data_IF_947605706574
#
_entry.id   IF_947605706574
#
_cell.length_a   1.000
_cell.length_b   1.000
_cell.length_c   1.000
_cell.angle_alpha   90.00
_cell.angle_beta   90.00
_cell.angle_gamma   90.00
#
_symmetry.space_group_name_H-M   'P 1'
#
loop_
_entity.id
_entity.type
_entity.pdbx_description
1 polymer ?
#
# COMPACT_ATOMS: atom_id res chain seq x y z
N UNK A 1 -8.40 34.53 11.53
CA UNK A 1 -7.96 33.35 11.26
C UNK A 1 -8.18 32.95 9.77
N UNK A 2 -7.30 31.75 9.05
CA UNK A 2 -7.30 31.25 7.92
C UNK A 2 -8.34 30.12 7.93
N UNK A 3 -9.14 30.37 6.79
CA UNK A 3 -10.43 29.51 6.67
C UNK A 3 -9.96 28.03 5.90
N UNK A 4 -10.48 27.37 5.56
CA UNK A 4 -10.33 26.38 4.58
C UNK A 4 -10.52 26.52 3.35
N UNK A 5 -11.78 27.75 3.20
CA UNK A 5 -11.83 28.06 1.43
C UNK A 5 -11.13 29.15 1.30
N UNK A 6 -9.92 30.03 2.33
CA UNK A 6 -8.87 30.32 1.91
C UNK A 6 -7.45 29.67 1.59
N UNK A 7 -7.43 28.51 2.33
CA UNK A 7 -6.38 27.93 2.19
C UNK A 7 -6.36 27.00 0.71
N UNK A 8 -7.92 26.43 0.64
CA UNK A 8 -8.52 25.98 -0.71
C UNK A 8 -8.28 27.09 -2.04
N UNK A 9 -8.40 28.47 -1.75
CA UNK A 9 -8.19 29.45 -2.84
C UNK A 9 -6.58 29.27 -3.15
N UNK A 10 -5.44 29.76 -2.30
CA UNK A 10 -4.27 29.49 -2.00
C UNK A 10 -3.54 28.20 -3.23
N UNK A 11 -4.24 26.83 -2.54
CA UNK A 11 -3.88 25.53 -2.79
C UNK A 11 -3.67 25.89 -4.21
N UNK A 12 -4.86 25.90 -4.83
CA UNK A 12 -5.43 26.24 -6.53
C UNK A 12 -4.40 27.14 -7.41
N UNK A 13 -4.06 27.90 -6.23
CA UNK A 13 -2.90 28.81 -7.22
C UNK A 13 -1.75 28.76 -7.16
N UNK A 14 -1.38 27.82 -6.49
CA UNK A 14 0.19 27.30 -6.40
C UNK A 14 0.73 25.81 -6.68
N UNK A 15 -0.09 25.17 -6.14
CA UNK A 15 -0.33 23.12 -6.68
C UNK A 15 -0.78 22.50 -8.33
N UNK A 16 -0.16 22.27 -8.49
CA UNK A 16 -0.81 21.82 -9.83
C UNK A 16 -2.02 21.23 -9.89
N UNK A 17 -3.10 20.93 -11.11
CA UNK A 17 -4.89 20.67 -10.91
C UNK A 17 -4.29 19.17 -11.04
N UNK A 18 -3.51 18.29 -10.94
CA UNK A 18 -3.66 17.32 -10.69
C UNK A 18 -3.54 16.96 -9.46
N UNK A 19 -3.36 17.68 -8.41
CA UNK A 19 -3.12 17.62 -7.26
C UNK A 19 -4.67 17.79 -7.20
N UNK A 20 -5.41 17.15 -7.15
CA UNK A 20 -7.05 17.73 -6.77
C UNK A 20 -7.26 17.32 -5.12
N UNK A 21 -7.87 18.29 -4.33
CA UNK A 21 -8.81 17.94 -3.35
C UNK A 21 -9.02 16.59 -2.83
N UNK A 22 -9.38 16.14 -1.83
CA UNK A 22 -10.46 14.92 -1.77
C UNK A 22 -11.40 14.45 -1.52
N UNK A 23 -12.21 15.94 -1.00
CA UNK A 23 -13.64 15.69 -0.98
C UNK A 23 -13.66 16.82 -1.98
N UNK A 24 -15.25 17.13 -2.11
CA UNK A 24 -15.69 18.29 -2.86
C UNK A 24 -15.62 19.61 -2.36
N UNK A 25 -15.87 19.54 -0.92
CA UNK A 25 -15.62 20.46 0.11
C UNK A 25 -14.48 20.12 0.68
N UNK A 26 -13.18 20.94 0.30
CA UNK A 26 -11.86 20.47 1.11
C UNK A 26 -11.21 20.53 2.54
N UNK A 27 -11.20 19.74 3.12
CA UNK A 27 -11.05 19.94 4.86
C UNK A 27 -9.67 20.39 5.00
N UNK A 28 -9.41 21.10 5.70
CA UNK A 28 -7.92 21.47 6.23
C UNK A 28 -7.69 21.07 7.55
N UNK A 29 -6.89 19.93 7.66
CA UNK A 29 -6.42 19.22 9.02
C UNK A 29 -5.75 20.13 9.70
N UNK A 30 -5.74 20.36 11.13
CA UNK A 30 -5.16 21.06 11.73
C UNK A 30 -4.21 20.41 12.62
N UNK A 31 -4.61 18.78 13.45
CA UNK A 31 -4.23 18.32 14.33
C UNK A 31 -5.06 17.09 14.03
N UNK A 32 -4.04 15.87 15.10
CA UNK A 32 -4.63 14.95 14.47
C UNK A 32 -4.07 13.90 16.30
N UNK A 33 -4.65 12.94 16.88
CA UNK A 33 -4.61 12.74 17.90
C UNK A 33 -5.05 10.92 18.28
N UNK A 34 -4.21 9.72 17.79
CA UNK A 34 -4.75 8.48 18.00
C UNK A 34 -5.69 8.28 16.28
N UNK A 35 -6.63 7.84 16.80
CA UNK A 35 -7.55 7.44 15.53
C UNK A 35 -8.12 8.49 14.76
N UNK A 36 -7.87 9.57 15.65
CA UNK A 36 -9.09 11.10 14.80
C UNK A 36 -8.13 12.08 14.31
N UNK A 37 -8.88 12.98 13.76
CA UNK A 37 -8.40 14.41 12.80
C UNK A 37 -9.19 14.98 13.44
N UNK A 38 -8.24 16.72 13.35
CA UNK A 38 -9.73 17.76 13.48
C UNK A 38 -9.60 18.68 12.42
N UNK A 39 -10.57 19.29 11.53
CA UNK A 39 -10.13 20.45 10.91
C UNK A 39 -9.89 21.74 11.65
N UNK A 40 -9.46 22.90 10.85
CA UNK A 40 -9.76 24.38 11.37
C UNK A 40 -10.79 24.38 11.78
N UNK A 41 -11.78 24.27 11.39
CA UNK A 41 -13.70 24.47 11.62
C UNK A 41 -13.80 23.85 13.42
N UNK A 42 -12.99 22.99 13.64
CA UNK A 42 -13.18 22.28 14.88
C UNK A 42 -13.78 21.09 14.68
N UNK A 43 -14.53 20.33 13.51
CA UNK A 43 -15.04 19.12 13.71
C UNK A 43 -13.94 18.51 13.64
N UNK A 44 -14.27 17.32 14.31
CA UNK A 44 -13.80 15.65 14.13
C UNK A 44 -14.25 14.74 13.78
N UNK A 45 -13.16 13.68 12.94
CA UNK A 45 -13.29 12.83 12.01
C UNK A 45 -12.81 11.75 12.86
N UNK A 46 -13.26 10.60 12.51
CA UNK A 46 -12.40 9.44 12.71
C UNK A 46 -11.71 9.12 11.42
N UNK A 47 -10.33 8.87 11.38
CA UNK A 47 -9.94 8.41 10.21
C UNK A 47 -9.22 7.02 9.85
N UNK A 48 -10.13 6.53 9.12
CA UNK A 48 -10.03 5.08 8.14
C UNK A 48 -9.15 5.11 7.11
N UNK A 49 -8.36 6.13 6.71
CA UNK A 49 -7.17 6.32 5.58
C UNK A 49 -5.83 6.10 5.97
N UNK A 50 -5.72 6.82 6.87
CA UNK A 50 -4.18 7.72 7.78
C UNK A 50 -3.30 7.79 7.10
N UNK A 51 -3.90 8.95 6.06
CA UNK A 51 -3.13 9.64 4.93
C UNK A 51 -2.00 8.64 3.96
N UNK A 52 -3.38 7.45 3.84
CA UNK A 52 -3.13 6.59 2.49
C UNK A 52 -2.33 5.44 3.33
N UNK A 53 -3.01 4.96 4.31
CA UNK A 53 -1.77 3.91 5.27
C UNK A 53 -0.63 4.27 5.93
N UNK A 54 -0.19 5.79 6.20
CA UNK A 54 0.90 6.56 6.37
C UNK A 54 0.68 5.93 7.95
N UNK A 55 0.07 7.11 8.67
CA UNK A 55 -0.12 7.13 10.21
C UNK A 55 -0.38 5.66 11.01
N UNK A 56 0.61 4.81 10.94
CA UNK A 56 -0.03 3.50 10.82
C UNK A 56 -0.36 3.13 12.24
N UNK A 57 0.37 3.48 13.21
CA UNK A 57 0.03 3.40 14.60
C UNK A 57 -0.68 4.44 15.20
N UNK A 58 -1.61 5.02 14.57
CA UNK A 58 -2.28 6.71 15.27
C UNK A 58 -1.41 7.99 14.83
N UNK A 59 -2.50 8.74 14.76
CA UNK A 59 -1.65 10.42 14.59
C UNK A 59 -1.01 10.72 15.72
N UNK A 60 0.04 11.48 16.03
CA UNK A 60 0.67 12.36 16.86
C UNK A 60 1.05 11.12 17.81
N UNK A 61 1.26 9.81 17.50
CA UNK A 61 1.80 8.39 18.31
C UNK A 61 2.73 9.34 19.32
N UNK A 62 2.55 8.67 21.00
CA UNK A 62 3.59 9.11 21.72
C UNK A 62 5.24 8.71 21.51
N UNK A 63 5.16 7.37 21.41
CA UNK A 63 6.60 6.90 21.29
C UNK A 63 7.41 7.34 19.93
N UNK A 64 6.76 7.43 18.97
CA UNK A 64 7.13 8.40 17.47
C UNK A 64 7.55 9.93 17.90
N UNK A 65 6.86 10.37 18.31
CA UNK A 65 6.86 11.57 18.60
C UNK A 65 7.84 11.79 19.85
N UNK A 66 8.02 11.12 20.77
CA UNK A 66 9.44 11.22 21.60
C UNK A 66 10.54 10.78 21.13
N UNK A 67 11.12 10.21 20.59
CA UNK A 67 11.80 9.42 19.11
C UNK A 67 12.19 10.55 18.34
N UNK A 68 11.16 11.00 17.54
CA UNK A 68 11.50 12.38 16.53
C UNK A 68 12.15 13.27 17.18
N UNK A 69 11.43 14.17 18.39
CA UNK A 69 12.12 15.14 19.38
C UNK A 69 13.39 15.13 19.85
N UNK A 70 14.02 13.31 20.67
CA UNK A 70 14.88 13.31 21.27
C UNK A 70 16.10 13.15 19.39
N UNK A 71 15.61 12.53 18.60
CA UNK A 71 16.48 12.79 17.66
C UNK A 71 16.83 13.56 16.84
N UNK A 72 15.66 14.80 17.18
CA UNK A 72 15.99 16.04 16.50
C UNK A 72 17.04 17.09 17.20
N UNK A 73 16.70 16.78 18.61
CA UNK A 73 17.98 17.33 19.31
C UNK A 73 19.49 16.80 19.12
N UNK A 74 19.34 15.83 18.64
CA UNK A 74 21.04 15.45 18.63
C UNK A 74 21.48 15.88 16.82
N UNK A 75 21.05 14.97 15.86
CA UNK A 75 20.96 15.07 14.71
C UNK A 75 20.02 14.81 13.48
N UNK A 76 20.01 16.16 12.90
CA UNK A 76 18.59 15.17 11.66
C UNK A 76 19.06 14.46 10.78
N UNK A 77 20.06 15.20 10.00
CA UNK A 77 20.62 14.38 8.86
C UNK A 77 22.07 14.24 8.54
N UNK A 78 22.98 13.14 8.26
CA UNK A 78 24.21 12.99 7.75
C UNK A 78 24.78 12.36 6.37
N UNK A 79 23.09 12.17 5.95
CA UNK A 79 23.60 11.00 4.55
C UNK A 79 24.28 9.45 5.00
N UNK A 80 24.07 8.84 4.38
CA UNK A 80 24.94 7.43 4.42
C UNK A 80 25.83 7.64 4.44
N UNK A 81 27.06 8.76 4.33
CA UNK A 81 28.29 8.89 4.02
C UNK A 81 28.81 8.78 5.32
N UNK A 82 28.25 8.43 6.61
CA UNK A 82 28.46 8.56 8.18
C UNK A 82 28.09 7.22 8.66
N UNK A 83 28.18 6.50 9.37
CA UNK A 83 27.56 5.97 9.95
C UNK A 83 26.70 6.45 10.97
N UNK A 84 25.64 6.00 11.51
CA UNK A 84 24.29 6.40 12.10
C UNK A 84 24.08 5.11 12.85
N UNK A 85 24.04 4.86 14.21
CA UNK A 85 23.46 4.17 15.12
C UNK A 85 21.99 3.92 14.88
N UNK A 86 21.21 5.02 14.73
CA UNK A 86 20.08 4.59 14.35
C UNK A 86 18.80 4.06 12.55
N UNK A 87 20.23 4.27 11.86
CA UNK A 87 20.33 4.15 10.87
C UNK A 87 20.38 2.53 11.11
N UNK A 88 21.53 2.22 11.53
CA UNK A 88 21.75 0.30 11.42
C UNK A 88 20.70 -0.39 12.12
N UNK A 89 20.41 0.11 13.11
CA UNK A 89 19.34 -0.02 13.95
C UNK A 89 18.58 -0.64 13.28
N UNK A 90 17.99 0.22 12.94
CA UNK A 90 16.94 -0.02 11.64
C UNK A 90 16.87 -0.82 10.82
N UNK A 91 18.03 -0.79 9.84
CA UNK A 91 18.21 -1.59 8.86
C UNK A 91 18.15 -3.42 9.53
N UNK A 92 18.61 -3.37 10.60
CA UNK A 92 18.86 -4.71 11.41
C UNK A 92 17.29 -5.30 11.85
N UNK A 93 16.67 -4.54 12.41
CA UNK A 93 15.24 -4.50 12.29
C UNK A 93 14.65 -5.06 10.96
N UNK A 94 14.78 -4.71 10.33
CA UNK A 94 13.69 -4.48 8.99
C UNK A 94 14.76 -6.08 8.35
N UNK A 95 16.09 -6.10 8.12
CA UNK A 95 16.42 -7.47 7.96
C UNK A 95 15.84 -8.61 8.58
N UNK A 96 15.79 -8.88 10.02
CA UNK A 96 15.05 -9.35 11.00
C UNK A 96 14.04 -10.02 10.41
N UNK A 97 12.99 -9.28 10.21
CA UNK A 97 11.64 -9.41 10.18
C UNK A 97 11.40 -9.79 8.73
N UNK A 98 12.53 -9.32 8.04
CA UNK A 98 12.07 -9.65 5.90
C UNK A 98 12.11 -10.82 5.90
N UNK A 99 12.02 -11.75 6.22
CA UNK A 99 12.09 -12.97 6.03
C UNK A 99 12.97 -14.04 4.55
N UNK A 100 13.83 -12.46 4.12
CA UNK A 100 14.45 -13.48 3.00
C UNK A 100 15.83 -13.16 4.13
N UNK A 101 16.76 -14.62 3.35
CA UNK A 101 18.14 -15.22 3.62
C UNK A 101 19.19 -14.23 3.40
N UNK A 102 19.68 -14.11 4.16
CA UNK A 102 21.11 -13.00 4.21
C UNK A 102 20.67 -11.61 3.57
N UNK A 103 19.55 -11.31 4.41
CA UNK A 103 19.47 -9.97 3.64
C UNK A 103 19.66 -8.56 3.87
N UNK A 104 20.07 -7.75 3.02
CA UNK A 104 20.55 -6.19 3.29
C UNK A 104 19.21 -5.48 2.72
N UNK A 105 19.53 -4.31 3.28
CA UNK A 105 18.45 -3.19 3.05
C UNK A 105 19.02 -2.34 2.81
N UNK A 106 18.42 -1.52 1.11
CA UNK A 106 18.58 -0.21 0.82
C UNK A 106 17.55 0.73 0.85
N UNK A 107 17.91 1.85 2.07
CA UNK A 107 17.03 2.87 2.70
C UNK A 107 16.64 3.96 1.34
N UNK A 108 15.62 4.23 1.04
CA UNK A 108 15.37 5.48 0.33
C UNK A 108 13.84 6.18 1.14
N UNK A 109 13.39 7.49 0.73
CA UNK A 109 12.67 8.09 0.99
C UNK A 109 11.33 7.98 0.56
N UNK A 110 11.04 7.08 -0.28
CA UNK A 110 9.71 6.63 -1.18
C UNK A 110 9.62 5.49 -1.47
N UNK A 111 8.46 5.10 -1.51
CA UNK A 111 7.92 3.68 -1.84
C UNK A 111 8.56 3.57 -3.35
N UNK A 112 8.16 4.80 -4.28
CA UNK A 112 8.53 5.00 -5.71
C UNK A 112 10.01 4.67 -5.96
N UNK A 113 11.01 5.47 -4.95
CA UNK A 113 12.53 5.09 -4.99
C UNK A 113 12.61 3.66 -4.62
N UNK A 114 12.05 3.41 -3.63
CA UNK A 114 11.86 1.49 -3.41
C UNK A 114 11.93 0.70 -4.76
N UNK A 115 10.56 0.85 -5.32
CA UNK A 115 10.31 0.42 -6.20
C UNK A 115 11.58 0.42 -7.47
N UNK A 116 11.46 1.73 -7.66
CA UNK A 116 12.74 1.91 -8.72
C UNK A 116 14.30 1.44 -8.55
N UNK A 117 14.60 0.99 -6.76
CA UNK A 117 15.54 0.58 -6.85
C UNK A 117 15.92 -0.79 -6.59
N UNK A 118 14.81 -1.69 -6.92
CA UNK A 118 14.00 -3.04 -6.64
C UNK A 118 14.59 -3.23 -8.31
N UNK A 119 13.98 -2.47 -8.93
CA UNK A 119 13.95 -2.89 -10.49
C UNK A 119 15.43 -2.42 -11.03
N UNK A 120 16.14 -1.78 -10.20
CA UNK A 120 17.49 -1.41 -10.78
C UNK A 120 17.98 -2.61 -10.51
N UNK A 121 18.36 -3.05 -9.47
CA UNK A 121 19.24 -4.46 -9.30
C UNK A 121 18.36 -5.11 -9.97
N UNK A 122 17.01 -5.25 -9.79
CA UNK A 122 16.59 -6.92 -10.62
C UNK A 122 17.45 -7.09 -12.06
N UNK A 123 16.93 -5.74 -12.79
CA UNK A 123 17.28 -5.39 -14.18
C UNK A 123 19.34 -5.81 -14.34
N UNK A 124 20.00 -5.08 -13.18
CA UNK A 124 21.53 -5.34 -12.81
C UNK A 124 21.70 -6.83 -13.03
N UNK A 125 21.18 -7.57 -11.84
CA UNK A 125 21.72 -8.76 -11.81
C UNK A 125 21.25 -9.61 -12.87
N UNK A 126 20.14 -9.44 -13.58
CA UNK A 126 19.73 -10.65 -14.61
C UNK A 126 19.99 -10.04 -15.64
N UNK A 127 20.74 -8.90 -16.45
CA UNK A 127 21.30 -7.90 -17.47
C UNK A 127 20.33 -8.64 -18.35
N UNK A 128 19.24 -7.58 -18.12
CA UNK A 128 17.91 -8.09 -18.91
C UNK A 128 17.00 -6.39 -18.07
N UNK A 129 16.19 -6.22 -18.80
CA UNK A 129 15.17 -4.68 -18.89
C UNK A 129 13.68 -5.40 -19.00
N UNK A 130 13.42 -6.86 -19.29
CA UNK A 130 11.94 -7.03 -19.05
C UNK A 130 11.48 -7.43 -17.67
N UNK A 131 10.50 -6.69 -17.59
CA UNK A 131 9.56 -7.10 -16.52
C UNK A 131 8.15 -7.35 -16.53
N UNK A 132 7.62 -8.01 -15.63
CA UNK A 132 6.58 -9.02 -15.24
C UNK A 132 6.07 -7.87 -14.64
N UNK A 133 4.60 -7.50 -14.79
CA UNK A 133 3.62 -6.76 -13.54
C UNK A 133 2.36 -7.37 -13.71
N UNK A 134 1.73 -7.20 -12.41
CA UNK A 134 0.30 -7.12 -12.03
C UNK A 134 -0.91 -6.70 -12.75
N UNK A 135 -1.55 -7.01 -13.81
CA UNK A 135 -2.64 -5.77 -14.26
C UNK A 135 -3.45 -5.09 -13.13
N UNK A 136 -3.89 -3.63 -12.87
CA UNK A 136 -4.20 -2.96 -11.97
C UNK A 136 -3.25 -2.76 -10.86
N UNK A 137 -2.16 -2.84 -11.20
CA UNK A 137 -1.40 -2.34 -10.45
C UNK A 137 -0.78 -0.68 -10.13
N UNK A 138 -0.39 -0.68 -9.02
CA UNK A 138 0.22 0.57 -8.58
C UNK A 138 1.45 0.08 -7.79
N UNK A 139 2.86 1.34 -8.35
CA UNK A 139 4.00 1.12 -8.32
C UNK A 139 4.99 2.43 -7.93
N UNK A 140 3.97 3.70 -8.17
CA UNK A 140 4.83 4.92 -7.51
C UNK A 140 4.72 5.59 -9.08
N UNK A 141 5.19 6.61 -9.01
CA UNK A 141 5.33 8.01 -9.73
C UNK A 141 6.40 8.43 -10.27
N UNK A 142 8.30 7.64 -10.13
CA UNK A 142 8.88 7.63 -10.87
C UNK A 142 9.05 7.57 -12.19
N UNK A 143 9.63 7.49 -13.08
CA UNK A 143 9.82 7.09 -14.31
C UNK A 143 9.51 5.15 -14.80
N UNK A 144 10.37 4.86 -14.09
CA UNK A 144 10.41 3.17 -14.03
C UNK A 144 9.00 2.85 -13.44
N UNK A 145 8.96 3.48 -12.24
CA UNK A 145 7.85 3.02 -11.63
C UNK A 145 5.80 3.57 -12.47
N UNK A 146 6.40 3.95 -13.35
CA UNK A 146 4.97 4.24 -14.35
C UNK A 146 5.14 3.44 -14.81
N UNK A 147 6.11 2.73 -15.18
CA UNK A 147 6.09 1.64 -16.37
C UNK A 147 5.64 0.86 -16.06
N UNK A 148 6.02 0.21 -14.87
CA UNK A 148 5.33 -0.87 -14.19
C UNK A 148 3.69 -0.80 -13.73
N UNK A 149 3.53 0.43 -13.61
CA UNK A 149 2.09 0.68 -13.28
C UNK A 149 0.86 0.58 -14.47
N UNK A 150 0.06 -0.37 -14.19
CA UNK A 150 -0.73 -0.64 -15.20
C UNK A 150 -2.01 -0.03 -15.06
N UNK A 151 -2.54 0.35 -13.86
CA UNK A 151 -3.65 1.23 -13.64
C UNK A 151 -3.48 2.90 -14.76
N UNK A 152 -4.22 2.94 -15.76
CA UNK A 152 -4.51 3.55 -16.46
C UNK A 152 -4.84 5.32 -16.00
N UNK A 153 -5.20 4.92 -15.19
CA UNK A 153 -5.71 6.83 -14.64
C UNK A 153 -4.72 7.21 -13.31
N UNK A 154 -3.30 6.29 -13.64
CA UNK A 154 -2.42 7.04 -12.61
C UNK A 154 -0.93 6.66 -13.43
N UNK A 155 -1.23 6.11 -14.97
CA UNK A 155 -0.24 6.31 -15.50
C UNK A 155 0.13 7.25 -16.84
N UNK A 156 0.87 8.19 -16.13
CA UNK A 156 0.63 9.57 -17.20
C UNK A 156 1.86 9.60 -18.85
N UNK A 157 2.66 8.07 -18.58
CA UNK A 157 3.10 8.17 -19.93
C UNK A 157 3.60 7.07 -20.30
N UNK A 158 3.43 6.55 -21.47
CA UNK A 158 3.87 5.43 -22.12
C UNK A 158 5.55 5.01 -22.50
N UNK A 159 6.24 6.35 -22.35
CA UNK A 159 7.68 6.12 -22.63
C UNK A 159 8.48 5.60 -21.09
N UNK A 160 9.06 4.33 -21.61
CA UNK A 160 10.21 4.07 -20.85
C UNK A 160 11.17 2.76 -21.35
N UNK A 161 12.62 2.77 -20.28
CA UNK A 161 13.67 1.91 -20.68
C UNK A 161 13.39 0.44 -20.70
N UNK A 162 12.23 0.22 -19.45
CA UNK A 162 11.95 -1.08 -19.45
C UNK A 162 10.75 -1.97 -20.55
N UNK A 163 10.63 -3.23 -20.84
CA UNK A 163 10.09 -3.89 -21.57
C UNK A 163 9.11 -4.31 -20.50
N UNK A 164 7.62 -4.16 -20.22
CA UNK A 164 6.77 -4.35 -18.99
C UNK A 164 5.42 -5.30 -20.04
N UNK A 165 5.56 -6.41 -19.79
CA UNK A 165 4.40 -6.89 -20.12
C UNK A 165 3.54 -7.22 -18.90
N UNK A 166 2.10 -7.32 -18.83
CA UNK A 166 1.25 -7.02 -17.71
C UNK A 166 0.39 -8.76 -17.46
N UNK A 167 0.72 -9.53 -16.68
CA UNK A 167 -0.32 -10.42 -16.38
C UNK A 167 -1.69 -10.63 -15.49
N UNK A 168 -2.39 -11.61 -16.13
CA UNK A 168 -3.25 -11.75 -14.63
C UNK A 168 -3.58 -11.83 -13.22
N UNK A 169 -3.79 -11.09 -12.05
CA UNK A 169 -3.59 -11.50 -10.90
C UNK A 169 -4.60 -10.66 -9.97
N UNK A 170 -4.41 -10.43 -8.89
CA UNK A 170 -5.06 -9.84 -7.98
C UNK A 170 -6.48 -9.77 -7.87
N UNK A 171 -7.05 -9.04 -8.89
CA UNK A 171 -8.46 -8.27 -9.44
C UNK A 171 -9.62 -8.95 -10.31
N UNK A 172 -9.66 -10.39 -9.07
CA UNK A 172 -11.05 -11.77 -9.97
C UNK A 172 -12.47 -10.86 -10.74
N UNK A 173 -13.18 -9.97 -9.62
CA UNK A 173 -13.95 -9.50 -10.52
C UNK A 173 -14.00 -9.00 -11.61
N UNK A 174 -12.96 -8.24 -12.15
CA UNK A 174 -12.40 -7.40 -13.53
C UNK A 174 -11.90 -8.21 -14.41
N UNK A 175 -11.58 -9.62 -14.31
CA UNK A 175 -11.16 -10.74 -14.91
C UNK A 175 -11.68 -11.23 -15.74
N UNK A 176 -11.12 -11.95 -16.61
CA UNK A 176 -11.86 -13.03 -17.96
C UNK A 176 -12.22 -13.92 -17.12
N UNK A 177 -11.57 -14.42 -15.69
CA UNK A 177 -11.50 -15.71 -15.05
C UNK A 177 -12.39 -15.24 -13.39
N UNK A 178 -13.61 -14.22 -13.74
CA UNK A 178 -13.92 -14.14 -12.58
C UNK A 178 -15.11 -15.24 -11.53
N UNK A 179 -15.22 -15.68 -12.83
CA UNK A 179 -16.58 -16.86 -12.16
C UNK A 179 -16.26 -18.33 -12.19
N UNK A 180 -14.67 -18.17 -11.89
CA UNK A 180 -14.14 -19.19 -11.42
C UNK A 180 -13.37 -19.51 -9.81
N UNK A 181 -14.00 -20.95 -9.35
CA UNK A 181 -13.31 -20.53 -7.91
C UNK A 181 -11.87 -20.56 -7.54
N UNK A 182 -11.28 -20.64 -6.58
CA UNK A 182 -9.48 -20.37 -6.19
C UNK A 182 -9.24 -20.89 -6.57
N UNK A 183 -8.99 -22.27 -6.71
CA UNK A 183 -7.95 -23.23 -7.83
C UNK A 183 -8.07 -23.15 -9.02
N UNK A 184 -9.48 -22.87 -9.38
CA UNK A 184 -9.15 -22.47 -11.06
C UNK A 184 -8.87 -21.19 -11.52
N UNK A 185 -9.20 -20.19 -10.65
CA UNK A 185 -8.63 -18.92 -10.65
C UNK A 185 -7.18 -18.85 -10.84
N UNK A 186 -6.37 -19.53 -9.96
CA UNK A 186 -5.46 -19.83 -9.49
C UNK A 186 -4.07 -20.48 -10.61
N UNK A 187 -5.06 -21.44 -11.22
CA UNK A 187 -4.86 -22.20 -12.10
C UNK A 187 -4.23 -21.06 -13.55
N UNK A 188 -5.77 -20.55 -13.79
CA UNK A 188 -5.76 -19.75 -15.16
C UNK A 188 -5.01 -18.84 -15.20
N UNK A 189 -4.91 -17.91 -13.66
CA UNK A 189 -3.46 -17.00 -14.06
C UNK A 189 -2.28 -17.35 -13.77
N UNK A 190 -1.85 -18.69 -13.54
CA UNK A 190 -0.53 -19.41 -13.96
C UNK A 190 -0.43 -19.71 -15.70
N UNK A 191 -1.78 -20.32 -16.48
CA UNK A 191 -1.24 -19.80 -17.79
C UNK A 191 -1.30 -18.89 -18.42
N UNK A 192 -1.97 -18.03 -18.27
CA UNK A 192 -1.84 -16.51 -18.19
C UNK A 192 -0.19 -16.38 -18.43
N UNK A 193 -0.17 -16.23 -17.20
CA UNK A 193 1.93 -16.31 -16.88
C UNK A 193 2.66 -17.02 -17.76
N UNK A 194 2.43 -17.97 -17.74
CA UNK A 194 3.17 -18.97 -19.01
C UNK A 194 2.99 -18.31 -20.17
N UNK A 195 1.75 -17.83 -20.86
CA UNK A 195 1.30 -17.80 -22.33
C UNK A 195 2.28 -16.45 -22.54
N UNK A 196 2.50 -15.36 -21.48
CA UNK A 196 2.71 -13.96 -21.87
C UNK A 196 4.44 -14.64 -21.63
N UNK A 197 4.95 -15.31 -20.74
CA UNK A 197 6.67 -15.55 -21.10
C UNK A 197 6.77 -16.63 -22.21
N UNK A 198 5.88 -17.24 -22.85
CA UNK A 198 6.39 -17.92 -23.64
C UNK A 198 6.03 -17.28 -25.37
N UNK A 199 5.27 -16.69 -25.40
CA UNK A 199 4.62 -15.97 -26.46
C UNK A 199 5.19 -14.41 -26.80
N UNK A 200 5.08 -13.83 -25.48
CA UNK A 200 5.29 -12.20 -25.94
C UNK A 200 6.73 -11.73 -25.17
N UNK A 201 7.44 -12.62 -24.31
CA UNK A 201 8.89 -11.91 -23.83
C UNK A 201 10.25 -12.34 -24.62
N UNK A 202 11.16 -12.25 -24.38
CA UNK A 202 12.48 -12.56 -25.24
C UNK A 202 12.72 -13.76 -24.71
N UNK A 203 12.47 -13.94 -23.35
CA UNK A 203 12.77 -15.43 -22.21
C UNK A 203 13.97 -15.00 -21.25
N UNK A 204 14.80 -13.60 -21.41
CA UNK A 204 15.11 -13.00 -20.03
C UNK A 204 14.62 -12.19 -19.50
N UNK A 205 13.73 -12.25 -19.46
CA UNK A 205 12.87 -11.51 -18.44
C UNK A 205 13.67 -11.73 -16.25
N UNK A 206 14.07 -10.40 -16.02
CA UNK A 206 14.83 -9.77 -15.00
C UNK A 206 13.99 -10.55 -14.05
N UNK A 207 12.47 -9.84 -13.82
CA UNK A 207 12.09 -10.18 -12.30
C UNK A 207 9.90 -10.04 -12.79
N UNK A 208 9.57 -10.47 -12.06
CA UNK A 208 8.28 -9.80 -11.66
C UNK A 208 8.22 -9.24 -10.86
N UNK A 209 7.05 -8.01 -10.38
CA UNK A 209 7.04 -6.99 -9.32
C UNK A 209 5.16 -7.28 -9.30
N UNK A 210 4.54 -7.81 -8.14
CA UNK A 210 3.11 -7.48 -7.53
C UNK A 210 3.28 -6.96 -5.89
N UNK A 211 2.32 -6.58 -5.72
CA UNK A 211 1.70 -6.14 -4.59
C UNK A 211 0.81 -7.17 -4.01
N UNK A 212 0.70 -7.81 -3.05
CA UNK A 212 0.11 -8.60 -2.50
C UNK A 212 -1.17 -8.91 -2.12
N UNK A 213 -1.68 -7.32 -1.87
CA UNK A 213 -3.22 -6.94 -2.15
C UNK A 213 -2.72 -5.26 -2.67
N UNK A 214 -3.65 -5.50 -4.01
CA UNK A 214 -3.58 -4.11 -4.95
C UNK A 214 -4.06 -2.84 -4.30
N UNK A 215 -3.14 -1.84 -3.87
CA UNK A 215 -3.39 -0.84 -3.06
C UNK A 215 -4.62 0.25 -3.81
N UNK A 216 -3.73 0.96 -4.30
CA UNK A 216 -4.65 2.11 -5.61
C UNK A 216 -5.67 1.04 -6.38
N UNK A 217 -5.23 0.06 -6.34
CA UNK A 217 -6.33 -1.34 -7.60
C UNK A 217 -7.57 -1.39 -6.81
N UNK A 218 -7.59 -1.02 -5.68
CA UNK A 218 -8.98 -0.89 -4.84
C UNK A 218 -9.15 -2.41 -3.81
N UNK A 219 -7.57 -2.55 -3.34
CA UNK A 219 -7.62 -3.43 -2.49
C UNK A 219 -8.27 -4.80 -2.97
N UNK A 220 -7.75 -5.04 -4.29
CA UNK A 220 -8.08 -6.16 -4.81
C UNK A 220 -6.95 -7.52 -4.52
N UNK A 221 -7.22 -8.40 -3.75
CA UNK A 221 -7.29 -9.15 -2.80
C UNK A 221 -7.21 -10.91 -3.58
N UNK A 222 -6.21 -11.15 -4.14
CA UNK A 222 -6.06 -12.38 -4.85
C UNK A 222 -6.70 -13.67 -3.45
N UNK A 223 -6.38 -14.89 -4.46
CA UNK A 223 -6.65 -16.10 -3.18
C UNK A 223 -5.16 -16.15 -2.67
N UNK A 224 -5.40 -16.89 -1.80
CA UNK A 224 -4.29 -17.29 -0.90
C UNK A 224 -3.18 -18.23 -1.58
N UNK A 225 -1.98 -18.50 -1.80
CA UNK A 225 -1.30 -19.14 -2.46
C UNK A 225 -1.12 -18.99 -4.03
N UNK A 226 -1.51 -17.78 -4.71
CA UNK A 226 -1.20 -17.23 -5.80
C UNK A 226 -0.26 -16.99 -6.44
N UNK A 227 0.77 -16.59 -5.35
CA UNK A 227 2.49 -16.02 -5.61
C UNK A 227 2.92 -17.00 -5.77
N UNK A 228 2.93 -17.47 -4.43
CA UNK A 228 3.23 -19.36 -4.97
C UNK A 228 3.28 -19.82 -6.40
N UNK A 229 2.32 -19.95 -6.47
CA UNK A 229 2.14 -20.59 -7.71
C UNK A 229 2.92 -20.02 -9.32
N UNK A 230 3.02 -18.78 -8.67
CA UNK A 230 3.89 -17.72 -9.78
C UNK A 230 5.36 -17.98 -9.63
N UNK A 231 5.45 -17.88 -8.43
CA UNK A 231 6.64 -18.52 -7.58
C UNK A 231 7.51 -19.95 -8.68
N UNK A 232 6.81 -20.68 -8.64
CA UNK A 232 7.15 -22.08 -9.14
C UNK A 232 7.60 -21.99 -10.35
N UNK A 233 6.80 -21.19 -11.39
CA UNK A 233 7.32 -20.82 -12.75
C UNK A 233 8.23 -19.79 -13.15
N UNK A 234 8.61 -18.92 -12.61
CA UNK A 234 9.39 -18.07 -12.31
C UNK A 234 10.77 -18.56 -11.91
N UNK A 235 10.84 -19.06 -10.89
CA UNK A 235 11.75 -20.44 -10.40
C UNK A 235 12.33 -20.72 -11.26
N UNK A 236 11.89 -21.35 -11.97
CA UNK A 236 12.29 -22.33 -13.20
C UNK A 236 12.56 -21.56 -14.51
N UNK A 237 12.73 -20.81 -14.67
CA UNK A 237 13.17 -19.93 -15.61
C UNK A 237 13.93 -18.72 -14.62
N UNK A 238 14.08 -18.28 -13.56
CA UNK A 238 15.46 -18.40 -12.80
C UNK A 238 14.83 -16.25 -12.83
N UNK A 239 13.43 -16.53 -12.88
CA UNK A 239 13.01 -14.86 -13.15
C UNK A 239 12.66 -14.51 -11.64
N UNK A 240 13.53 -13.18 -10.96
CA UNK A 240 13.00 -12.73 -9.84
C UNK A 240 12.04 -12.64 -9.39
N UNK A 241 11.57 -12.81 -8.13
CA UNK A 241 10.48 -12.23 -7.79
C UNK A 241 10.07 -11.38 -6.78
N UNK A 242 9.77 -9.47 -6.86
CA UNK A 242 9.77 -8.65 -6.02
C UNK A 242 8.19 -8.69 -5.22
N UNK A 243 8.11 -8.66 -4.36
CA UNK A 243 6.57 -8.04 -3.35
C UNK A 243 7.07 -6.63 -3.05
N UNK A 244 5.63 -6.07 -3.36
CA UNK A 244 5.63 -4.47 -3.39
C UNK A 244 4.69 -4.51 -2.03
N UNK A 245 5.41 -4.41 -0.77
CA UNK A 245 4.76 -4.56 0.61
C UNK A 245 4.33 -2.93 1.20
N UNK A 246 4.28 -2.01 0.22
CA UNK A 246 4.37 -0.53 1.08
C UNK A 246 2.57 -0.42 1.38
N UNK A 247 2.05 -1.26 0.94
CA UNK A 247 0.78 -0.98 1.76
C UNK A 247 0.45 -2.54 2.25
N UNK A 248 0.62 -3.40 2.49
CA UNK A 248 0.36 -4.80 3.07
C UNK A 248 1.29 -5.16 4.22
N UNK A 249 2.45 -4.51 3.91
CA UNK A 249 3.18 -4.72 4.93
C UNK A 249 3.10 -4.52 6.62
N UNK A 250 3.97 -4.86 7.62
CA UNK A 250 3.79 -4.40 8.68
C UNK A 250 2.65 -4.80 9.77
N UNK A 251 2.31 -6.19 9.27
CA UNK A 251 1.38 -6.80 10.08
C UNK A 251 -0.03 -6.23 9.72
N UNK A 252 -0.27 -5.16 8.72
CA UNK A 252 -1.89 -4.81 8.14
C UNK A 252 -3.02 -5.69 7.92
N UNK A 253 -2.45 -6.65 7.48
CA UNK A 253 -3.32 -7.99 6.63
C UNK A 253 -3.64 -8.89 8.30
N UNK A 254 -3.41 -8.82 9.54
CA UNK A 254 -3.08 -9.59 10.70
C UNK A 254 -3.02 -10.51 10.37
N UNK A 255 -3.08 -11.51 9.75
CA UNK A 255 -2.20 -12.61 9.82
C UNK A 255 -1.07 -13.64 9.53
N UNK A 256 -0.71 -11.81 8.67
CA UNK A 256 0.66 -12.09 8.21
C UNK A 256 1.50 -10.67 8.24
N UNK A 257 2.97 -11.17 8.64
CA UNK A 257 3.60 -9.46 9.12
C UNK A 257 3.94 -8.92 7.55
N UNK A 258 4.12 -9.58 6.45
CA UNK A 258 3.75 -9.17 5.47
C UNK A 258 3.20 -9.99 4.59
N UNK A 259 2.75 -9.39 3.38
CA UNK A 259 1.13 -9.76 2.47
C UNK A 259 1.88 -10.96 1.88
N UNK A 260 3.06 -11.24 1.56
CA UNK A 260 3.47 -12.27 0.69
C UNK A 260 3.25 -13.55 1.14
N UNK A 261 3.82 -13.34 2.66
CA UNK A 261 3.49 -14.63 3.39
C UNK A 261 1.89 -15.41 3.05
N UNK A 262 0.92 -15.29 2.93
CA UNK A 262 -0.41 -15.50 2.71
C UNK A 262 0.03 -16.71 1.16
N UNK A 263 0.83 -16.30 0.51
CA UNK A 263 1.21 -17.00 -0.85
C UNK A 263 2.51 -17.91 -0.24
N UNK A 264 2.76 -18.57 0.39
CA UNK A 264 3.53 -19.37 1.00
C UNK A 264 5.12 -19.40 -0.30
N UNK A 265 5.30 -18.29 -0.25
CA UNK A 265 6.70 -17.47 -1.33
C UNK A 265 7.12 -16.71 0.15
N UNK A 266 8.88 -17.06 -0.22
CA UNK A 266 9.81 -15.92 0.34
C UNK A 266 10.34 -15.13 -1.26
N UNK A 267 10.21 -13.97 -0.93
CA UNK A 267 10.29 -13.02 -2.27
C UNK A 267 11.77 -12.88 -2.27
N UNK A 268 12.40 -12.59 -3.46
CA UNK A 268 13.71 -12.18 -3.98
C UNK A 268 13.75 -10.54 -3.58
N UNK A 269 13.01 -10.16 -3.40
CA UNK A 269 12.94 -8.47 -2.84
C UNK A 269 11.86 -8.71 -2.86
N UNK A 270 11.92 -7.47 -1.33
CA UNK A 270 10.56 -6.91 -0.93
C UNK A 270 10.93 -5.29 -0.91
N UNK A 271 9.55 -4.48 -0.89
CA UNK A 271 9.90 -3.13 -0.73
C UNK A 271 8.81 -2.88 0.13
N UNK A 272 9.29 -1.62 0.62
CA UNK A 272 8.36 -0.95 1.97
C UNK A 272 8.66 0.56 1.88
N UNK A 273 7.48 1.19 2.73
CA UNK A 273 7.25 2.44 2.77
C UNK A 273 5.95 2.69 4.06
N UNK A 274 5.82 4.14 3.73
CA UNK A 274 4.48 4.34 4.18
C UNK A 274 4.56 4.54 5.76
N UNK A 275 3.77 3.40 6.02
CA UNK A 275 3.35 2.82 7.55
C UNK A 275 4.57 2.83 8.36
N UNK A 276 5.74 2.56 8.24
CA UNK A 276 7.10 1.84 8.91
C UNK A 276 7.31 3.45 9.75
N UNK A 277 7.21 4.98 8.80
CA UNK A 277 7.77 5.76 9.57
C UNK A 277 6.71 6.50 9.95
N UNK A 278 5.50 6.07 10.28
CA UNK A 278 3.91 6.38 11.23
C UNK A 278 4.25 7.93 10.48
N UNK A 279 4.13 8.75 9.34
CA UNK A 279 3.91 10.14 9.22
C UNK A 279 5.34 10.64 8.40
N UNK A 280 6.65 10.03 9.08
CA UNK A 280 7.60 10.57 8.48
C UNK A 280 8.29 9.45 7.45
N UNK A 281 8.66 10.15 6.77
CA UNK A 281 9.33 9.38 5.00
C UNK A 281 10.55 8.63 5.20
N UNK A 282 9.91 7.17 5.22
CA UNK A 282 11.26 6.53 5.06
C UNK A 282 10.47 5.11 4.53
N UNK A 283 11.26 4.42 3.42
CA UNK A 283 11.22 3.21 2.75
C UNK A 283 12.25 2.59 2.53
N UNK A 284 12.43 1.78 1.75
CA UNK A 284 13.60 0.76 1.12
C UNK A 284 13.10 -0.40 0.56
N UNK A 285 14.19 -0.82 0.10
CA UNK A 285 14.36 -2.51 -0.79
C UNK A 285 15.12 -3.05 0.38
N UNK A 286 14.92 -4.54 0.47
CA UNK A 286 14.98 -5.42 1.12
C UNK A 286 15.56 -7.00 -0.26
N UNK A 287 16.68 -7.17 0.20
CA UNK A 287 16.91 -8.23 -0.98
C UNK A 287 18.08 -8.99 -0.60
N UNK A 288 18.26 -10.28 -0.94
CA UNK A 288 18.97 -11.11 -0.60
C UNK A 288 20.94 -10.57 -1.03
N UNK A 289 21.70 -10.50 -0.23
CA UNK A 289 22.98 -9.90 -0.45
C UNK A 289 23.48 -9.87 -1.46
N UNK A 290 23.55 -11.04 -2.46
CA UNK A 290 23.94 -11.27 -3.59
C UNK A 290 23.13 -10.76 -5.17
N UNK A 291 22.30 -9.88 -4.93
CA UNK A 291 21.20 -9.30 -5.39
C UNK A 291 21.66 -7.67 -5.50
N UNK A 292 21.84 -7.33 -3.93
CA UNK A 292 22.04 -6.15 -3.67
C UNK A 292 23.68 -5.37 -3.88
N UNK A 293 24.40 -6.55 -3.58
CA UNK A 293 26.01 -6.65 -3.81
C UNK A 293 26.11 -6.16 -5.65
N UNK A 294 25.19 -6.76 -6.77
CA UNK A 294 25.18 -6.61 -8.44
C UNK A 294 25.83 -5.45 -8.51
N UNK A 295 25.59 -4.48 -7.35
CA UNK A 295 26.01 -3.15 -7.96
C UNK A 295 26.96 -2.51 -7.74
N UNK A 296 28.30 -2.32 -8.45
CA UNK A 296 29.83 -2.06 -7.98
C UNK A 296 30.04 -0.80 -8.24
N UNK A 297 29.03 0.02 -8.92
CA UNK A 297 29.33 1.84 -8.53
C UNK A 297 28.65 2.34 -7.52
N UNK A 298 29.01 3.38 -7.28
CA UNK A 298 28.36 4.03 -5.59
C UNK A 298 26.93 4.66 -6.11
N UNK A 299 26.18 4.04 -5.23
CA UNK A 299 24.81 4.64 -4.92
C UNK A 299 24.47 4.93 -3.63
N UNK A 300 24.26 5.68 -3.60
CA UNK A 300 23.49 6.10 -2.50
C UNK A 300 22.11 7.29 -2.38
N UNK A 301 21.28 7.55 -1.24
CA UNK A 301 19.80 7.92 -1.37
C UNK A 301 20.66 9.09 -0.43
N UNK A 302 20.28 10.40 -0.87
CA UNK A 302 21.04 11.45 -0.08
C UNK A 302 20.22 11.34 1.70
N UNK A 303 18.95 11.37 1.22
CA UNK A 303 17.90 11.32 2.45
C UNK A 303 17.51 9.87 3.15
N UNK A 304 18.08 8.92 2.52
CA UNK A 304 17.94 7.37 2.52
C UNK A 304 18.20 6.66 3.81
N UNK A 305 17.30 6.58 4.93
CA UNK A 305 17.87 6.05 6.39
C UNK A 305 18.46 7.28 7.27
N UNK A 306 17.81 8.61 6.85
CA UNK A 306 18.40 9.55 8.41
C UNK A 306 18.09 9.47 9.25
N UNK A 307 18.89 9.90 10.14
CA UNK A 307 18.73 9.32 11.50
C UNK A 307 16.89 9.88 12.34
N UNK A 308 16.80 10.57 11.64
CA UNK A 308 15.40 11.07 12.63
C UNK A 308 14.56 10.33 11.52
N UNK A 309 14.52 10.08 10.19
CA UNK A 309 13.39 8.88 10.04
C UNK A 309 13.80 7.48 10.20
N UNK A 310 14.97 7.10 10.21
CA UNK A 310 15.39 5.66 11.31
C UNK A 310 14.75 5.51 12.50
N UNK A 311 14.55 6.40 13.47
CA UNK A 311 14.52 7.26 14.86
C UNK A 311 12.75 6.79 14.80
N UNK A 312 12.01 7.11 13.84
CA UNK A 312 10.68 6.82 13.44
C UNK A 312 10.48 5.73 13.69
N UNK A 313 10.94 4.76 12.38
CA UNK A 313 11.09 3.41 12.05
C UNK A 313 11.08 2.73 13.30
N UNK A 314 12.50 2.70 13.61
CA UNK A 314 12.49 2.28 15.06
C UNK A 314 11.27 1.89 16.05
N UNK A 315 11.08 3.12 16.65
CA UNK A 315 10.00 3.23 17.13
C UNK A 315 8.33 2.84 17.27
N UNK A 316 8.06 3.13 15.52
CA UNK A 316 7.24 2.45 15.04
C UNK A 316 7.34 1.02 15.00
N UNK A 317 8.16 0.08 14.28
CA UNK A 317 8.39 -1.19 14.10
C UNK A 317 8.47 -1.63 16.57
N UNK A 318 9.02 -1.10 16.86
CA UNK A 318 8.92 -1.39 18.46
C UNK A 318 7.49 -1.21 19.34
N UNK A 319 6.70 -0.67 18.82
CA UNK A 319 5.08 -0.32 18.91
C UNK A 319 4.33 -1.19 18.93
N UNK A 320 4.74 -1.60 17.13
CA UNK A 320 4.08 -2.72 16.65
C UNK A 320 4.00 -4.03 16.96
N UNK A 321 5.46 -3.94 17.32
CA UNK A 321 5.88 -5.33 17.97
C UNK A 321 4.99 -5.84 19.94
N UNK A 322 5.47 -4.44 20.60
CA UNK A 322 5.16 -4.87 21.70
C UNK A 322 3.79 -5.15 22.00
N UNK A 323 2.88 -3.93 21.49
CA UNK A 323 1.37 -4.22 21.41
C UNK A 323 0.67 -5.14 20.70
N UNK A 324 1.66 -6.07 20.00
CA UNK A 324 0.76 -6.94 19.11
C UNK A 324 -0.51 -6.53 18.07
N UNK A 325 0.44 -5.38 17.69
CA UNK A 325 -0.21 -4.49 16.40
C UNK A 325 -1.28 -5.32 15.36
N UNK A 326 -0.47 -6.10 14.67
CA UNK A 326 -0.55 -7.72 14.19
C UNK A 326 -1.93 -8.18 14.40
N UNK A 327 -1.78 -8.57 15.81
CA UNK A 327 -3.23 -9.53 16.59
C UNK A 327 -4.24 -8.53 16.70
N UNK A 328 -3.93 -7.43 16.74
CA UNK A 328 -5.12 -6.67 16.74
C UNK A 328 -5.89 -6.23 15.62
N UNK A 329 -4.68 -6.16 14.57
CA UNK A 329 -5.64 -6.30 13.00
C UNK A 329 -6.39 -7.16 12.61
N UNK A 330 -5.70 -8.25 13.10
CA UNK A 330 -6.66 -9.55 12.77
C UNK A 330 -8.31 -9.57 13.62
N UNK A 331 -7.90 -9.65 14.55
CA UNK A 331 -9.24 -9.61 15.63
C UNK A 331 -10.82 -8.19 15.12
N UNK A 332 -9.67 -7.20 15.00
CA UNK A 332 -10.57 -6.03 14.52
C UNK A 332 -11.01 -6.12 12.94
N UNK A 333 -10.14 -6.75 12.24
CA UNK A 333 -10.51 -7.23 10.77
C UNK A 333 -11.50 -8.28 10.75
N UNK A 334 -11.40 -9.28 11.33
CA UNK A 334 -12.24 -10.05 11.69
C UNK A 334 -13.77 -9.38 12.15
N UNK A 335 -13.96 -8.37 12.90
CA UNK A 335 -14.56 -7.81 13.88
C UNK A 335 -15.56 -6.86 12.79
N UNK A 336 -14.81 -6.30 11.75
CA UNK A 336 -15.35 -5.49 10.48
C UNK A 336 -15.60 -6.47 9.74
N UNK A 337 -15.40 -7.31 9.23
CA UNK A 337 -15.95 -8.29 8.38
C UNK A 337 -17.47 -8.76 8.76
N UNK A 338 -17.59 -9.57 9.82
CA UNK A 338 -18.71 -9.74 10.45
C UNK A 338 -20.01 -8.83 10.68
N UNK A 339 -19.35 -7.86 10.94
CA UNK A 339 -20.43 -6.37 11.18
C UNK A 339 -20.80 -6.19 9.41
N UNK A 340 -20.11 -5.59 8.65
CA UNK A 340 -19.95 -5.20 7.71
C UNK A 340 -20.66 -6.17 6.42
N UNK A 341 -20.06 -7.83 6.27
CA UNK A 341 -20.84 -8.54 5.47
C UNK A 341 -21.68 -8.67 5.23
N UNK A 342 -22.66 -8.92 5.93
CA UNK A 342 -24.40 -8.87 5.70
C UNK A 342 -24.76 -7.67 5.36
N UNK A 343 -23.96 -6.47 5.58
CA UNK A 343 -24.55 -4.98 5.09
C UNK A 343 -24.59 -5.23 3.62
N UNK A 344 -23.15 -5.39 3.07
CA UNK A 344 -22.53 -5.53 1.84
C UNK A 344 -23.17 -6.13 0.93
N UNK A 345 -23.65 -7.46 1.31
CA UNK A 345 -24.33 -8.36 0.77
C UNK A 345 -26.07 -7.94 0.67
N UNK A 346 -26.28 -7.23 1.27
CA UNK A 346 -27.95 -6.74 1.23
C UNK A 346 -27.73 -5.85 0.63
N UNK A 347 -26.68 -4.78 0.42
CA UNK A 347 -26.89 -3.39 -0.19
C UNK A 347 -26.60 -3.83 -1.78
N UNK A 348 -27.13 -3.47 -3.36
CA UNK A 348 -27.59 -4.23 -4.23
C UNK A 348 -26.47 -2.60 -4.99
N UNK A 349 -25.47 -1.84 -4.64
CA UNK A 349 -25.00 -1.02 -5.13
C UNK A 349 -23.56 -1.66 -4.84
N UNK A 350 -23.33 -2.70 -4.42
CA UNK A 350 -21.89 -3.10 -3.39
C UNK A 350 -22.00 -4.23 -4.58
N UNK A 351 -21.26 -4.17 -5.27
CA UNK A 351 -20.86 -5.38 -5.87
C UNK A 351 -20.06 -6.48 -5.64
N UNK A 352 -19.15 -5.69 -4.35
CA UNK A 352 -17.96 -7.25 -3.73
C UNK A 352 -17.70 -6.02 -2.53
N UNK A 353 -17.38 -6.69 -1.42
CA UNK A 353 -16.66 -6.41 0.06
C UNK A 353 -15.58 -7.46 0.03
N UNK A 354 -14.40 -6.51 -0.23
CA UNK A 354 -13.03 -7.53 -0.09
C UNK A 354 -12.00 -6.98 1.05
N UNK A 355 -11.26 -7.61 1.61
CA UNK A 355 -9.65 -7.46 2.49
C UNK A 355 -9.44 -8.00 3.43
N UNK A 356 -8.54 -7.57 3.72
CA UNK A 356 -7.86 -8.94 4.89
C UNK A 356 -7.23 -8.25 6.09
N UNK A 357 -7.72 -8.30 7.68
CA UNK A 357 -6.95 -7.71 8.63
C UNK A 357 -7.75 -5.82 8.10
N UNK A 358 -6.92 -5.08 8.54
CA UNK A 358 -7.42 -3.23 8.66
C UNK A 358 -7.11 -2.90 7.19
N UNK A 359 -7.35 -3.79 6.31
CA UNK A 359 -7.74 -3.13 4.56
C UNK A 359 -8.63 -3.65 3.98
N UNK A 360 -9.39 -3.07 4.17
CA UNK A 360 -10.82 -3.36 3.53
C UNK A 360 -11.41 -2.70 2.34
N UNK A 361 -12.07 -2.81 1.82
CA UNK A 361 -13.02 -2.48 0.70
C UNK A 361 -14.12 -2.40 0.10
N UNK A 362 -15.08 -1.79 -0.43
CA UNK A 362 -16.44 -2.06 -1.18
C UNK A 362 -15.90 -1.57 -2.39
N UNK A 363 -16.16 -2.11 -3.56
CA UNK A 363 -16.96 -1.86 -5.13
C UNK A 363 -18.20 -1.54 -5.08
N UNK A 364 -18.55 -0.28 -5.76
CA UNK A 364 -19.58 0.43 -5.59
C UNK A 364 -19.62 0.34 -7.68
N UNK A 365 -21.57 -0.59 -7.56
CA UNK A 365 -21.55 -0.61 -9.08
C UNK A 365 -22.70 -0.21 -9.18
N UNK A 366 -23.65 -0.10 -10.57
CA UNK A 366 -25.03 0.16 -10.93
C UNK A 366 -25.53 -1.30 -9.91
N UNK A 367 -26.99 -1.21 -9.46
CA UNK A 367 -27.68 -2.24 -8.67
C UNK A 367 -27.74 -3.46 -9.25
N UNK A 368 -27.42 -4.48 -8.94
CA UNK A 368 -27.32 -5.65 -9.34
C UNK A 368 -25.94 -6.44 -10.31
N UNK A 369 -25.48 -5.18 -10.68
CA UNK A 369 -24.32 -5.57 -12.14
C UNK A 369 -22.94 -5.10 -11.03
N UNK A 370 -22.26 -5.50 -12.09
CA UNK A 370 -20.86 -5.36 -12.08
C UNK A 370 -19.78 -3.82 -12.59
N UNK A 371 -21.01 -3.11 -13.33
CA UNK A 371 -20.97 -2.23 -14.15
C UNK A 371 -20.42 -0.85 -13.16
N UNK A 372 -18.98 -0.05 -13.26
CA UNK A 372 -18.94 0.73 -12.28
C UNK A 372 -19.65 2.54 -11.89
N UNK A 373 -20.25 2.42 -10.65
CA UNK A 373 -21.17 3.14 -10.32
C UNK A 373 -20.23 4.64 -9.95
N UNK A 374 -19.14 5.42 -10.38
CA UNK A 374 -18.37 6.02 -10.04
C UNK A 374 -18.98 7.54 -9.21
N UNK A 375 -20.65 7.56 -10.15
CA UNK A 375 -20.80 8.88 -9.56
C UNK A 375 -21.71 8.66 -7.56
N UNK A 376 -22.18 7.80 -7.16
CA UNK A 376 -22.89 6.67 -6.57
C UNK A 376 -21.07 6.77 -5.50
N UNK A 377 -19.96 5.86 -5.80
CA UNK A 377 -19.22 6.44 -5.04
C UNK A 377 -18.81 7.49 -4.51
N UNK A 378 -18.76 8.89 -5.15
CA UNK A 378 -18.51 10.42 -4.54
C UNK A 378 -19.27 10.47 -3.84
N UNK A 379 -20.72 10.26 -4.18
CA UNK A 379 -21.70 10.33 -3.05
C UNK A 379 -21.60 9.84 -1.42
N UNK A 380 -21.15 8.07 -1.62
CA UNK A 380 -21.17 7.44 -0.36
C UNK A 380 -19.68 7.70 0.22
N UNK A 381 -18.67 8.43 -0.79
CA UNK A 381 -17.90 9.05 0.13
C UNK A 381 -17.91 10.57 0.92
N UNK A 382 -18.70 10.93 0.29
CA UNK A 382 -19.08 12.31 0.66
C UNK A 382 -20.25 12.15 2.24
N UNK A 383 -20.77 11.57 1.80
CA UNK A 383 -21.42 10.22 2.82
C UNK A 383 -20.97 10.03 3.87
N UNK A 384 -19.89 9.60 4.10
CA UNK A 384 -19.15 9.07 5.14
C UNK A 384 -18.25 10.02 6.19
N UNK A 385 -17.92 11.56 5.60
CA UNK A 385 -17.33 12.09 6.02
C UNK A 385 -18.97 13.06 6.60
N UNK A 386 -19.61 13.18 6.31
CA UNK A 386 -20.71 13.86 6.78
C UNK A 386 -20.83 13.17 8.10
N UNK A 387 -21.22 11.76 8.15
CA UNK A 387 -21.10 11.09 9.58
C UNK A 387 -19.51 11.22 9.80
N UNK A 388 -19.08 11.86 10.19
CA UNK A 388 -17.48 12.36 10.60
C UNK A 388 -16.51 10.91 10.59
N UNK A 389 -16.36 10.04 9.27
CA UNK A 389 -15.48 9.21 8.70
C UNK A 389 -14.65 9.09 7.56
N UNK A 390 -13.31 9.71 7.79
CA UNK A 390 -12.76 9.34 6.40
C UNK A 390 -12.37 8.00 5.94
N UNK A 391 -12.56 8.07 4.37
CA UNK A 391 -12.61 6.99 4.38
C UNK A 391 -11.59 7.24 2.34
N UNK A 392 -11.09 6.11 2.49
CA UNK A 392 -10.20 6.53 0.76
C UNK A 392 -11.01 5.85 -0.62
N UNK A 393 -10.83 6.32 -1.49
CA UNK A 393 -10.81 6.26 -3.19
C UNK A 393 -10.01 5.60 -3.77
N UNK A 394 -10.56 4.43 -4.39
CA UNK A 394 -9.27 3.79 -5.40
C UNK A 394 -10.21 2.75 -6.28
N UNK A 395 -9.66 1.98 -6.62
CA UNK A 395 -10.20 0.95 -8.32
C UNK A 395 -9.94 1.72 -9.48
N UNK A 396 -10.10 0.82 -10.89
CA UNK A 396 -9.63 1.08 -11.79
C UNK A 396 -10.22 2.15 -12.11
N UNK A 397 -12.19 2.15 -11.73
CA UNK A 397 -12.98 3.35 -12.50
C UNK A 397 -13.20 4.11 -11.65
N UNK A 398 -11.83 4.30 -10.24
CA UNK A 398 -12.59 5.48 -9.43
C UNK A 398 -14.13 4.71 -8.71
N UNK A 399 -14.14 3.42 -8.22
CA UNK A 399 -15.76 3.43 -7.86
C UNK A 399 -15.52 2.35 -6.87
N UNK A 400 -14.48 2.25 -6.07
CA UNK A 400 -14.14 1.57 -4.72
C UNK A 400 -14.37 3.08 -3.50
N UNK A 401 -14.42 2.56 -2.53
CA UNK A 401 -14.13 2.81 -1.27
C UNK A 401 -13.29 1.98 -0.36
N UNK A 402 -11.92 2.55 -0.24
CA UNK A 402 -11.05 1.97 1.00
C UNK A 402 -10.87 2.24 2.12
N UNK A 403 -11.05 1.34 2.82
CA UNK A 403 -10.76 1.66 4.33
C UNK A 403 -9.47 0.57 5.16
N UNK A 404 -8.73 1.38 5.67
CA UNK A 404 -7.33 1.01 6.29
C UNK A 404 -7.28 2.01 7.79
N UNK A 405 -7.90 1.23 9.19
CA UNK A 405 -7.99 2.03 9.92
C UNK A 405 -6.71 2.19 10.45
N UNK A 406 -6.40 3.02 11.27
CA UNK A 406 -5.16 2.40 12.47
C UNK A 406 -5.07 0.78 12.85
N UNK A 407 -3.53 0.43 12.93
CA UNK A 407 -3.34 -0.85 13.87
C UNK A 407 -3.93 -1.08 15.07
N UNK A 408 -3.68 0.18 15.94
CA UNK A 408 -3.75 0.20 17.38
C UNK A 408 -5.87 0.77 16.95
N UNK A 409 -6.58 0.53 16.22
CA UNK A 409 -7.58 0.73 16.23
C UNK A 409 -8.61 0.01 17.93
N UNK A 410 -9.22 0.67 18.34
CA UNK A 410 -9.97 0.19 19.49
C UNK A 410 -11.10 -0.34 19.35
N UNK A 411 -11.71 -1.31 19.40
CA UNK A 411 -13.18 -2.08 19.64
C UNK A 411 -14.06 -1.05 19.18
N UNK A 412 -14.29 0.06 20.39
CA UNK A 412 -15.27 1.46 20.06
C UNK A 412 -15.12 2.04 19.17
N UNK A 413 -13.59 2.34 18.58
CA UNK A 413 -13.38 3.62 17.25
C UNK A 413 -13.79 2.64 16.52
N UNK A 414 -13.50 1.03 16.34
CA UNK A 414 -13.94 -0.05 14.69
C UNK A 414 -15.26 0.23 15.00
N UNK A 415 -16.45 0.13 15.83
CA UNK A 415 -17.65 0.54 16.29
C UNK A 415 -18.41 1.88 15.78
N UNK A 416 -17.51 2.52 16.01
CA UNK A 416 -17.68 4.06 15.54
C UNK A 416 -17.94 4.29 14.27
N UNK A 417 -17.02 3.67 13.71
CA UNK A 417 -16.50 3.94 12.23
C UNK A 417 -17.42 2.97 11.68
N UNK A 418 -18.09 1.60 11.93
CA UNK A 418 -19.28 0.79 11.75
C UNK A 418 -20.29 1.24 11.57
N UNK A 419 -20.83 2.29 12.62
CA UNK A 419 -21.90 2.93 12.21
C UNK A 419 -21.79 3.80 11.61
N UNK A 420 -20.74 4.77 11.64
CA UNK A 420 -20.79 5.93 10.67
C UNK A 420 -21.22 5.29 9.05
N UNK A 421 -20.40 3.79 8.81
CA UNK A 421 -19.99 3.66 7.31
C UNK A 421 -21.78 2.97 6.83
N UNK A 422 -22.57 2.37 8.36
CA UNK A 422 -23.85 2.18 8.12
C UNK A 422 -24.83 2.94 7.48
N UNK A 423 -24.67 4.51 8.75
CA UNK A 423 -25.73 5.29 8.42
C UNK A 423 -25.56 5.91 6.92
N UNK A 424 -24.19 6.28 6.42
CA UNK A 424 -23.94 6.56 4.72
C UNK A 424 -23.89 5.68 3.77
N UNK A 425 -24.06 4.39 4.06
CA UNK A 425 -24.96 3.11 3.17
C UNK A 425 -26.62 3.71 3.25
N UNK A 426 -26.96 3.73 4.44
CA UNK A 426 -28.46 4.11 4.51
C UNK A 426 -28.97 4.88 4.12
N UNK A 427 -28.15 6.45 3.82
CA UNK A 427 -28.14 7.64 3.38
C UNK A 427 -28.50 8.18 1.95
N UNK A 428 -27.58 6.86 1.28
CA UNK A 428 -27.17 6.86 -0.31
C UNK A 428 -28.22 6.10 -0.88
N UNK A 429 -28.91 5.41 -0.27
CA UNK A 429 -30.37 4.06 -0.55
C UNK A 429 -29.77 2.86 -1.16
#
# INVERSE_FOLDING_TARGET
MTTSADLATRYRRVLPSFLAPYYGEPISIDRGDGSYVWDLEGNRYLDFFGGVLTTMIGHNHPAVTAAVQSQAAKVLHTSTLYLSEPMIEFAEMVCEVSGIPDARVYLTPSGSEANDAALLLATSYRASNQILAIRNSYHGRVFSAQAITSHSSWRSTSHSGLQVQFVHGGYRLRSPFRDLDDEAFTAACVDDLVQVLDMTSAGDVAAMIAEPIQGVGGFATPPDGLFGAFGKELSNRGILFISDEVQTGWGRTGEHFWGYQAHGIVPDMLTFAKGVGNGITLAGVVARAEIMDTIDVLQFSTFGGNPLSAAAGIATLRTVRSEDLQGNAKVMGERFADAMRPVADATSWIAEMRGRGLMWAFEICEPGGIEPDKARTGEFHEACRRHGLLVGKGGLYGNVVRLAPMLNVSAEELDEGIAALRAAIDEVG
#
